data_IF_594512368890
#
_entry.id   IF_594512368890
#
_cell.length_a   1.000
_cell.length_b   1.000
_cell.length_c   1.000
_cell.angle_alpha   90.00
_cell.angle_beta   90.00
_cell.angle_gamma   90.00
#
_symmetry.space_group_name_H-M   'P 1'
#
loop_
_entity.id
_entity.type
_entity.pdbx_description
1 polymer ?
#
# COMPACT_ATOMS: atom_id res chain seq x y z
N UNK A 1 15.78 -39.50 74.56
CA UNK A 1 15.53 -40.80 74.02
C UNK A 1 13.79 -40.39 73.51
N UNK A 2 13.79 -39.73 72.07
CA UNK A 2 12.52 -39.85 71.77
C UNK A 2 12.60 -39.93 69.97
N UNK A 3 12.17 -40.67 69.43
CA UNK A 3 11.95 -41.07 68.41
C UNK A 3 10.80 -40.49 67.30
N UNK A 4 11.38 -39.74 66.18
CA UNK A 4 10.39 -39.47 65.25
C UNK A 4 10.32 -39.70 64.18
N UNK A 5 8.62 -39.92 63.93
CA UNK A 5 7.90 -40.70 62.80
C UNK A 5 8.09 -39.74 61.77
N UNK A 6 8.60 -40.26 60.16
CA UNK A 6 8.71 -39.55 59.41
C UNK A 6 7.24 -39.48 57.94
N UNK A 7 6.71 -38.96 58.47
CA UNK A 7 4.87 -39.21 57.50
C UNK A 7 5.51 -38.59 55.90
N UNK A 8 5.36 -39.97 55.23
CA UNK A 8 5.76 -39.23 53.48
C UNK A 8 4.16 -38.97 52.82
N UNK A 9 4.14 -38.01 52.41
CA UNK A 9 2.77 -37.14 52.14
C UNK A 9 2.93 -37.78 50.50
N UNK A 10 2.39 -38.72 49.96
CA UNK A 10 2.66 -39.34 48.44
C UNK A 10 1.35 -38.14 48.24
N UNK A 11 2.29 -37.02 46.98
CA UNK A 11 1.42 -35.78 46.13
C UNK A 11 0.98 -36.72 44.83
N UNK A 12 -0.68 -36.92 44.99
CA UNK A 12 -1.57 -37.32 43.79
C UNK A 12 -1.07 -36.51 42.54
N UNK A 13 -0.20 -36.36 41.38
CA UNK A 13 -0.41 -35.73 39.58
C UNK A 13 -1.07 -36.48 39.48
N UNK A 14 -2.76 -35.13 39.29
CA UNK A 14 -3.94 -35.40 38.59
C UNK A 14 -3.04 -34.86 37.22
N UNK A 15 -2.77 -35.75 36.41
CA UNK A 15 -2.38 -35.24 34.94
C UNK A 15 -3.86 -35.02 34.13
N UNK A 16 -3.76 -33.76 34.22
CA UNK A 16 -5.15 -33.24 32.72
C UNK A 16 -4.33 -33.58 31.55
N UNK A 17 -5.40 -34.31 30.72
CA UNK A 17 -5.15 -34.59 29.75
C UNK A 17 -5.96 -33.13 29.12
N UNK A 18 -5.37 -32.41 28.12
CA UNK A 18 -5.66 -31.61 27.18
C UNK A 18 -6.13 -32.57 26.06
N UNK A 19 -7.25 -32.23 25.69
CA UNK A 19 -7.66 -33.19 24.50
C UNK A 19 -7.23 -32.26 23.78
N UNK A 20 -6.63 -32.18 22.32
CA UNK A 20 -6.87 -31.18 21.49
C UNK A 20 -8.24 -31.06 20.79
N UNK A 21 -8.91 -30.15 20.74
CA UNK A 21 -10.00 -30.42 19.87
C UNK A 21 -9.56 -29.46 18.83
N UNK A 22 -9.21 -30.65 17.90
CA UNK A 22 -9.55 -30.53 16.64
C UNK A 22 -10.63 -29.73 16.17
N UNK A 23 -10.21 -28.47 15.57
CA UNK A 23 -10.92 -27.86 14.86
C UNK A 23 -11.32 -28.19 13.09
N UNK A 24 -12.40 -29.29 13.07
CA UNK A 24 -12.29 -29.70 11.88
C UNK A 24 -12.76 -28.57 10.94
N UNK A 25 -12.18 -28.36 9.64
CA UNK A 25 -12.35 -28.38 8.38
C UNK A 25 -12.38 -26.94 7.94
N UNK A 26 -11.32 -26.37 8.40
CA UNK A 26 -11.10 -24.87 7.32
C UNK A 26 -10.41 -25.90 6.09
N UNK A 27 -10.72 -25.94 5.08
CA UNK A 27 -10.01 -26.24 3.79
C UNK A 27 -9.23 -25.26 3.61
N UNK A 28 -8.01 -25.65 3.10
CA UNK A 28 -6.91 -24.50 2.67
C UNK A 28 -7.34 -23.03 1.93
N UNK A 29 -7.75 -22.48 2.75
CA UNK A 29 -8.06 -21.18 2.02
C UNK A 29 -7.55 -20.70 0.74
N UNK A 30 -8.04 -20.43 -0.84
CA UNK A 30 -7.22 -20.09 -1.86
C UNK A 30 -6.59 -18.76 -1.71
N UNK A 31 -5.20 -19.50 -2.12
CA UNK A 31 -4.38 -18.43 -1.73
C UNK A 31 -3.67 -18.54 -2.96
N UNK A 32 -3.10 -17.17 -3.53
CA UNK A 32 -2.52 -17.08 -4.58
C UNK A 32 -1.35 -15.97 -4.43
N UNK A 33 0.00 -16.24 -5.03
CA UNK A 33 0.90 -15.76 -4.95
C UNK A 33 1.15 -14.69 -6.13
N UNK A 34 1.62 -13.14 -5.83
CA UNK A 34 2.22 -12.44 -7.09
C UNK A 34 2.85 -11.60 -6.90
N UNK A 35 3.94 -11.77 -7.84
CA UNK A 35 4.90 -10.92 -7.95
C UNK A 35 5.41 -10.40 -9.30
N UNK A 36 6.39 -8.88 -9.19
CA UNK A 36 6.07 -7.97 -8.09
C UNK A 36 4.30 -7.62 -8.40
N UNK A 37 4.24 -6.95 -7.00
CA UNK A 37 3.23 -6.05 -7.08
C UNK A 37 3.28 -4.92 -7.87
N UNK A 38 3.97 -4.16 -7.68
CA UNK A 38 4.53 -2.80 -8.88
C UNK A 38 5.38 -2.47 -9.65
N UNK A 39 5.09 -2.97 -11.26
CA UNK A 39 5.97 -2.53 -11.86
C UNK A 39 6.13 -1.25 -12.95
N UNK A 40 7.42 -0.76 -13.11
CA UNK A 40 7.43 0.57 -13.71
C UNK A 40 7.95 0.17 -15.16
N UNK A 41 7.20 0.91 -16.38
CA UNK A 41 7.46 0.15 -17.38
C UNK A 41 7.76 1.48 -18.48
N UNK A 42 8.95 1.51 -19.26
CA UNK A 42 9.46 2.53 -19.91
C UNK A 42 8.96 2.78 -21.34
N UNK A 43 7.90 3.30 -21.68
CA UNK A 43 7.63 3.37 -23.09
C UNK A 43 7.17 2.53 -23.79
N UNK A 44 7.49 1.70 -25.16
CA UNK A 44 6.95 0.72 -25.59
C UNK A 44 7.73 -1.18 -24.68
N UNK A 45 7.67 -1.54 -23.68
CA UNK A 45 8.61 -2.58 -22.83
C UNK A 45 7.71 -3.61 -22.25
N UNK A 46 8.25 -4.27 -22.06
CA UNK A 46 7.50 -5.57 -21.16
C UNK A 46 8.27 -6.06 -20.22
N UNK A 47 7.71 -6.88 -18.94
CA UNK A 47 7.69 -7.43 -17.70
C UNK A 47 6.99 -8.42 -17.60
N UNK A 48 7.90 -9.35 -16.74
CA UNK A 48 7.23 -10.45 -15.99
C UNK A 48 6.64 -10.28 -15.09
N UNK A 49 5.09 -10.83 -14.82
CA UNK A 49 4.44 -11.14 -13.42
C UNK A 49 5.04 -12.71 -13.15
N UNK A 50 5.55 -13.24 -12.07
CA UNK A 50 5.26 -14.95 -11.66
C UNK A 50 3.91 -14.49 -10.72
N UNK A 51 3.40 -15.97 -10.71
CA UNK A 51 2.31 -16.07 -10.41
C UNK A 51 2.05 -17.18 -9.77
N UNK A 52 2.16 -17.89 -8.42
CA UNK A 52 2.24 -19.31 -7.56
C UNK A 52 0.78 -19.47 -6.96
N UNK A 53 0.92 -20.33 -6.88
CA UNK A 53 -0.56 -21.46 -6.49
C UNK A 53 0.16 -21.73 -5.25
N UNK A 54 0.30 -21.44 -4.15
CA UNK A 54 0.72 -22.52 -3.22
C UNK A 54 -0.14 -23.57 -1.96
N UNK A 55 -1.53 -23.18 -3.01
CA UNK A 55 -2.24 -24.60 -2.18
C UNK A 55 -2.35 -25.72 -2.68
N UNK A 56 -2.66 -27.11 -2.06
CA UNK A 56 -2.84 -28.00 -2.54
C UNK A 56 -3.70 -29.03 -3.86
N UNK A 57 -4.82 -27.44 -4.61
CA UNK A 57 -5.40 -27.86 -5.02
C UNK A 57 -5.25 -26.84 -6.61
N UNK A 58 -5.68 -27.68 -8.02
CA UNK A 58 -5.63 -27.11 -9.07
C UNK A 58 -6.14 -24.90 -9.11
N UNK A 59 -5.08 -24.13 -9.77
CA UNK A 59 -6.07 -22.96 -9.56
C UNK A 59 -6.23 -22.83 -11.07
N UNK A 60 -7.37 -21.65 -11.35
CA UNK A 60 -7.49 -20.80 -12.71
C UNK A 60 -7.35 -19.45 -12.20
N UNK A 61 -6.55 -18.74 -13.12
CA UNK A 61 -6.36 -17.66 -12.77
C UNK A 61 -6.99 -16.43 -13.69
N UNK A 62 -7.87 -15.54 -13.85
CA UNK A 62 -8.11 -14.86 -14.99
C UNK A 62 -7.84 -13.48 -14.54
N UNK A 63 -6.91 -12.53 -16.04
CA UNK A 63 -6.08 -11.99 -16.01
C UNK A 63 -7.41 -10.29 -16.16
N UNK A 64 -7.30 -9.69 -16.25
CA UNK A 64 -7.61 -8.69 -16.43
C UNK A 64 -7.08 -6.93 -16.40
N UNK A 65 -7.43 -6.05 -16.96
CA UNK A 65 -6.94 -4.62 -16.62
C UNK A 65 -7.65 -3.56 -16.33
N UNK A 66 -7.55 -2.65 -15.67
CA UNK A 66 -8.48 -1.45 -15.53
C UNK A 66 -7.39 -0.50 -15.18
N UNK A 67 -8.12 0.62 -15.06
CA UNK A 67 -7.68 1.84 -14.66
C UNK A 67 -7.09 2.32 -13.00
N UNK A 68 -6.26 2.50 -12.71
CA UNK A 68 -6.21 3.11 -10.95
C UNK A 68 -5.74 4.02 -10.49
N UNK A 69 -6.46 3.98 -9.36
CA UNK A 69 -6.38 5.76 -8.97
C UNK A 69 -6.02 5.24 -7.57
N UNK A 70 -6.18 6.54 -6.56
CA UNK A 70 -6.45 6.38 -5.09
C UNK A 70 -6.65 7.07 -4.36
N UNK A 71 -7.55 7.16 -3.18
CA UNK A 71 -7.95 8.34 -2.93
C UNK A 71 -7.40 8.91 -1.99
N UNK A 72 -7.79 10.27 -0.92
CA UNK A 72 -7.29 11.11 -0.44
C UNK A 72 -6.34 10.32 0.72
N UNK A 73 -6.84 9.19 1.23
CA UNK A 73 -6.44 8.79 2.12
C UNK A 73 -5.24 7.59 1.62
N UNK A 74 -5.22 7.17 0.13
CA UNK A 74 -3.90 6.49 -0.23
C UNK A 74 -4.50 5.10 -0.81
N UNK A 75 -5.94 4.72 -0.53
CA UNK A 75 -6.61 3.62 -0.57
C UNK A 75 -6.30 3.29 -2.26
N UNK A 76 -6.18 2.10 -2.68
CA UNK A 76 -6.26 2.02 -3.95
C UNK A 76 -7.91 1.94 -4.36
N UNK A 77 -8.06 2.47 -5.83
CA UNK A 77 -9.37 2.64 -6.40
C UNK A 77 -9.37 1.95 -7.75
N UNK A 78 -10.35 1.16 -7.92
CA UNK A 78 -10.23 0.70 -9.68
C UNK A 78 -11.08 1.28 -10.43
N UNK A 79 -10.69 1.41 -11.35
CA UNK A 79 -11.53 2.57 -12.55
C UNK A 79 -12.05 1.61 -13.50
N UNK A 80 -12.97 1.33 -13.72
CA UNK A 80 -13.46 1.03 -15.08
C UNK A 80 -12.93 1.02 -16.37
N UNK A 81 -12.36 2.48 -17.06
CA UNK A 81 -11.27 2.59 -17.90
C UNK A 81 -10.61 3.69 -17.48
N UNK A 82 -9.32 3.95 -18.29
CA UNK A 82 -8.70 5.26 -17.73
C UNK A 82 -6.88 5.19 -17.57
N UNK A 83 -6.21 5.90 -17.97
CA UNK A 83 -4.63 5.75 -17.68
C UNK A 83 -4.41 4.97 -18.59
N UNK A 84 -2.98 3.81 -18.40
CA UNK A 84 -2.13 3.14 -19.20
C UNK A 84 -3.00 1.30 -19.40
N UNK A 85 -4.45 1.61 -19.03
CA UNK A 85 -4.94 -0.17 -19.14
C UNK A 85 -5.50 -0.30 -20.41
N UNK A 86 -5.50 0.94 -21.56
CA UNK A 86 -5.59 0.56 -22.92
C UNK A 86 -4.60 -0.01 -23.59
N UNK A 87 -3.38 0.62 -23.17
CA UNK A 87 -2.24 0.04 -23.77
C UNK A 87 -1.12 -0.95 -23.00
N UNK A 88 -1.67 -1.55 -22.13
CA UNK A 88 -1.03 -2.78 -21.56
C UNK A 88 -1.94 -4.53 -22.32
N UNK A 89 -1.36 -5.07 -22.73
CA UNK A 89 -1.22 -6.58 -23.00
C UNK A 89 -0.89 -7.13 -22.04
N UNK A 90 -2.00 -8.47 -21.37
CA UNK A 90 -1.23 -9.61 -20.76
C UNK A 90 -1.26 -10.70 -21.44
N UNK A 91 -0.34 -11.73 -21.46
CA UNK A 91 -0.30 -13.30 -21.75
C UNK A 91 -0.27 -14.04 -20.74
N UNK A 92 -0.04 -14.91 -20.84
CA UNK A 92 -1.76 -15.47 -20.99
C UNK A 92 -3.00 -14.63 -20.23
N UNK A 93 -4.05 -14.56 -21.10
CA UNK A 93 -5.02 -14.35 -20.08
C UNK A 93 -5.93 -15.20 -19.08
N UNK A 94 -5.93 -16.34 -19.24
CA UNK A 94 -5.31 -17.34 -18.32
C UNK A 94 -4.75 -18.59 -17.85
N UNK A 95 -3.96 -18.25 -16.50
CA UNK A 95 -3.43 -19.40 -15.69
C UNK A 95 -4.16 -20.76 -15.60
N UNK A 96 -3.55 -21.61 -15.76
CA UNK A 96 -4.22 -22.87 -14.72
C UNK A 96 -3.02 -23.10 -14.04
N UNK A 97 -2.85 -23.50 -12.84
CA UNK A 97 -1.33 -23.42 -11.90
C UNK A 97 -2.27 -24.69 -11.25
N UNK A 98 -1.39 -26.32 -11.43
CA UNK A 98 -1.02 -26.97 -10.59
C UNK A 98 -0.93 -26.71 -9.09
N UNK A 99 -1.01 -27.80 -8.51
CA UNK A 99 -0.69 -27.35 -6.67
C UNK A 99 0.85 -27.16 -6.77
N UNK A 100 1.10 -26.18 -5.83
CA UNK A 100 2.33 -25.54 -5.47
C UNK A 100 3.16 -25.22 -7.31
N UNK A 101 2.64 -24.89 -8.04
CA UNK A 101 3.10 -24.80 -9.42
C UNK A 101 3.29 -23.08 -9.45
N UNK A 102 4.08 -22.59 -10.40
CA UNK A 102 4.50 -21.48 -10.81
C UNK A 102 4.71 -21.24 -12.06
N UNK A 103 3.61 -20.03 -12.51
CA UNK A 103 3.53 -19.67 -13.77
C UNK A 103 3.94 -18.36 -14.04
N UNK A 104 4.20 -17.55 -15.10
CA UNK A 104 4.48 -16.55 -15.92
C UNK A 104 3.56 -15.95 -16.51
N UNK A 105 3.78 -14.49 -16.41
CA UNK A 105 2.33 -13.95 -17.21
C UNK A 105 3.47 -12.46 -17.86
N UNK A 106 3.91 -12.29 -19.11
CA UNK A 106 3.91 -11.26 -19.65
C UNK A 106 3.02 -10.23 -19.77
N UNK A 107 3.51 -9.03 -19.48
CA UNK A 107 3.22 -7.75 -19.58
C UNK A 107 3.51 -6.95 -20.70
N UNK A 108 2.89 -6.50 -21.87
CA UNK A 108 3.20 -5.76 -22.66
C UNK A 108 2.58 -4.14 -22.56
N UNK A 109 4.04 -2.94 -22.38
CA UNK A 109 3.10 -1.95 -22.55
C UNK A 109 3.12 -1.42 -24.12
N UNK A 110 2.28 -1.12 -24.76
CA UNK A 110 2.43 -0.09 -25.99
C UNK A 110 1.82 1.29 -26.02
N UNK A 111 2.24 2.59 -25.32
CA UNK A 111 1.77 3.75 -25.36
C UNK A 111 1.43 4.34 -26.56
N UNK A 112 0.20 4.67 -27.10
CA UNK A 112 0.02 5.32 -28.52
C UNK A 112 0.85 6.38 -28.38
N UNK A 113 1.58 6.93 -29.84
CA UNK A 113 2.21 8.08 -30.20
C UNK A 113 2.19 9.52 -29.76
N UNK A 114 0.45 9.59 -29.51
CA UNK A 114 0.35 10.74 -29.26
C UNK A 114 -0.09 10.67 -27.37
N UNK A 115 0.71 9.70 -26.75
CA UNK A 115 0.77 9.72 -25.48
C UNK A 115 1.66 10.58 -24.71
N UNK A 116 0.92 11.41 -23.62
CA UNK A 116 1.59 12.82 -23.29
C UNK A 116 2.59 12.33 -22.44
N UNK A 117 3.81 12.99 -21.84
CA UNK A 117 4.94 13.24 -21.06
C UNK A 117 4.62 12.42 -19.82
N UNK A 118 5.28 11.62 -19.04
CA UNK A 118 5.15 11.34 -17.88
C UNK A 118 4.34 9.49 -17.33
N UNK A 119 3.77 9.58 -16.28
CA UNK A 119 3.54 8.52 -15.97
C UNK A 119 1.86 8.16 -15.45
N UNK A 120 1.92 6.93 -16.29
CA UNK A 120 0.16 6.75 -16.42
C UNK A 120 0.05 5.45 -16.19
N UNK A 121 -0.90 5.47 -14.49
CA UNK A 121 -0.75 4.40 -14.09
C UNK A 121 -2.37 3.35 -14.40
N UNK A 122 -2.17 2.36 -14.26
CA UNK A 122 -3.21 1.37 -14.68
C UNK A 122 -2.77 -0.37 -13.33
N UNK A 123 -3.98 -0.56 -13.71
CA UNK A 123 -3.89 -2.05 -12.77
C UNK A 123 -3.94 -3.12 -13.65
N UNK A 124 -3.18 -4.28 -13.18
CA UNK A 124 -3.63 -5.30 -13.89
C UNK A 124 -4.03 -6.76 -12.83
N UNK A 125 -5.32 -6.96 -12.97
CA UNK A 125 -5.80 -7.62 -11.85
C UNK A 125 -6.02 -9.42 -12.17
N UNK A 126 -5.44 -10.01 -11.02
CA UNK A 126 -5.38 -11.66 -11.52
C UNK A 126 -6.57 -11.95 -10.46
N UNK A 127 -7.40 -12.88 -10.72
CA UNK A 127 -8.89 -13.21 -10.00
C UNK A 127 -8.59 -14.44 -10.22
N UNK A 128 -8.65 -15.22 -9.17
CA UNK A 128 -8.99 -17.00 -8.94
C UNK A 128 -10.43 -16.81 -9.56
N UNK A 129 -11.01 -18.57 -10.00
CA UNK A 129 -11.99 -18.60 -10.42
C UNK A 129 -12.09 -19.68 -9.24
N UNK A 130 -13.09 -19.76 -8.32
CA UNK A 130 -13.24 -21.21 -7.42
C UNK A 130 -14.11 -21.79 -8.45
N UNK A 131 -13.55 -23.14 -8.02
CA UNK A 131 -14.24 -24.37 -8.13
C UNK A 131 -16.11 -24.32 -8.13
N UNK A 132 -17.17 -24.71 -8.81
CA UNK A 132 -18.38 -24.66 -8.29
C UNK A 132 -18.64 -25.67 -7.15
N UNK A 133 -18.77 -24.65 -5.89
CA UNK A 133 -19.17 -25.57 -4.61
C UNK A 133 -20.08 -24.97 -4.09
N UNK A 134 -21.14 -25.88 -3.45
CA UNK A 134 -22.36 -25.43 -3.17
C UNK A 134 -22.28 -24.70 -2.00
N UNK A 135 -21.81 -23.75 -1.20
CA UNK A 135 -21.64 -23.49 -0.02
C UNK A 135 -21.20 -22.12 0.00
N UNK A 136 -19.88 -21.70 -0.72
CA UNK A 136 -19.24 -20.18 -0.10
C UNK A 136 -17.97 -20.55 -1.22
N UNK A 137 -18.16 -19.18 -2.15
CA UNK A 137 -17.04 -19.05 -2.92
C UNK A 137 -16.35 -17.72 -2.69
N UNK A 138 -15.03 -18.22 -2.13
CA UNK A 138 -14.03 -17.27 -1.92
C UNK A 138 -13.33 -16.67 -3.42
N UNK A 139 -13.36 -15.23 -3.67
CA UNK A 139 -13.10 -14.85 -4.90
C UNK A 139 -11.73 -14.10 -4.61
N UNK A 140 -10.15 -14.61 -4.65
CA UNK A 140 -9.22 -13.38 -4.80
C UNK A 140 -9.36 -13.06 -5.90
N UNK A 141 -8.77 -11.62 -5.31
CA UNK A 141 -8.15 -10.67 -6.67
C UNK A 141 -7.21 -9.41 -6.06
N UNK A 142 -5.82 -9.71 -6.71
CA UNK A 142 -4.90 -9.51 -6.49
C UNK A 142 -4.83 -8.09 -7.75
N UNK A 143 -4.07 -7.00 -7.63
CA UNK A 143 -3.88 -6.47 -8.43
C UNK A 143 -2.32 -5.71 -8.39
N UNK A 144 -1.68 -5.56 -9.13
CA UNK A 144 -0.34 -5.50 -10.03
C UNK A 144 -0.66 -3.62 -10.38
N UNK A 145 0.25 -2.70 -9.22
CA UNK A 145 0.10 -1.62 -9.97
C UNK A 145 1.31 -1.13 -11.10
N UNK A 146 1.06 -0.82 -12.06
CA UNK A 146 1.62 -0.87 -12.87
C UNK A 146 1.87 0.64 -13.75
N UNK A 147 2.85 1.30 -13.36
CA UNK A 147 2.92 2.67 -13.89
C UNK A 147 3.76 2.79 -15.49
N UNK A 148 3.24 3.27 -16.83
CA UNK A 148 3.74 3.26 -17.79
C UNK A 148 4.34 4.83 -18.05
N UNK A 149 5.51 4.86 -17.79
CA UNK A 149 6.43 6.24 -18.32
C UNK A 149 6.47 6.52 -19.56
N UNK A 150 5.97 7.49 -20.03
CA UNK A 150 6.00 7.97 -21.55
C UNK A 150 7.45 8.79 -21.65
N UNK A 151 8.07 8.62 -22.89
CA UNK A 151 9.19 9.59 -22.50
C UNK A 151 9.03 11.20 -22.93
N UNK A 152 9.96 11.90 -22.29
CA UNK A 152 9.75 13.75 -22.41
C UNK A 152 9.87 14.20 -21.07
N UNK A 153 9.67 15.98 -21.63
CA UNK A 153 9.43 16.33 -19.85
C UNK A 153 9.28 15.79 -18.71
N UNK A 154 9.90 15.98 -17.97
CA UNK A 154 9.58 15.56 -16.34
C UNK A 154 9.39 17.11 -15.63
N UNK A 155 7.62 16.79 -15.19
CA UNK A 155 7.65 17.96 -13.76
C UNK A 155 6.89 17.23 -12.65
N UNK A 156 8.04 17.85 -12.12
CA UNK A 156 7.52 17.31 -10.63
C UNK A 156 7.30 18.65 -9.84
N UNK A 157 5.77 18.91 -9.67
CA UNK A 157 4.84 19.85 -8.93
C UNK A 157 3.99 19.08 -7.62
N UNK A 158 4.45 19.73 -6.42
CA UNK A 158 3.88 19.04 -5.44
C UNK A 158 3.24 20.53 -4.75
N UNK A 159 2.07 20.51 -4.03
CA UNK A 159 1.16 21.72 -4.04
C UNK A 159 0.30 21.78 -2.67
N UNK A 160 1.63 22.02 -1.17
CA UNK A 160 0.47 21.97 -0.46
C UNK A 160 -0.65 23.00 0.09
N UNK A 161 -1.94 22.20 0.09
CA UNK A 161 -3.49 23.00 -0.05
C UNK A 161 -3.94 23.52 1.34
N UNK A 162 -4.03 21.95 2.44
CA UNK A 162 -4.89 22.86 3.62
C UNK A 162 -3.52 21.57 4.89
N UNK A 163 -3.89 22.07 5.88
CA UNK A 163 -3.08 21.32 6.69
C UNK A 163 -4.01 21.48 8.23
N UNK A 164 -4.22 19.85 8.57
CA UNK A 164 -5.16 19.84 9.68
C UNK A 164 -4.92 19.35 11.12
N UNK A 165 -4.80 19.23 12.42
CA UNK A 165 -5.03 18.68 13.53
C UNK A 165 -5.73 17.49 13.37
N UNK A 166 -5.76 15.95 14.04
CA UNK A 166 -6.07 15.26 14.47
C UNK A 166 -5.59 14.50 15.61
N UNK A 167 -6.67 14.35 16.45
CA UNK A 167 -6.56 13.59 17.86
C UNK A 167 -7.18 11.84 17.72
N UNK A 168 -6.45 10.95 17.65
CA UNK A 168 -7.23 9.77 18.02
C UNK A 168 -6.60 8.81 19.25
N UNK A 169 -7.09 8.87 20.28
CA UNK A 169 -6.89 8.21 21.20
C UNK A 169 -5.40 9.23 21.70
N UNK A 170 -4.49 8.41 22.10
CA UNK A 170 -2.89 9.07 22.52
C UNK A 170 -2.60 9.63 21.10
N UNK A 171 -2.45 9.17 20.26
CA UNK A 171 -2.15 9.49 18.65
C UNK A 171 -2.74 10.97 18.21
N UNK A 172 -1.50 11.96 18.55
CA UNK A 172 -1.64 13.27 17.81
C UNK A 172 -0.98 12.91 16.13
N UNK A 173 -1.59 13.55 15.64
CA UNK A 173 -1.35 13.67 13.92
C UNK A 173 -1.76 14.80 13.25
N UNK A 174 -0.99 15.57 13.01
CA UNK A 174 -1.01 16.27 11.53
C UNK A 174 -1.07 15.48 10.05
N UNK A 175 -2.54 16.64 9.25
CA UNK A 175 -2.80 15.56 8.11
C UNK A 175 -2.69 16.66 7.30
N UNK A 176 -1.13 16.77 6.30
CA UNK A 176 -1.06 17.81 5.13
C UNK A 176 -2.05 17.63 3.55
N UNK A 177 -2.64 18.05 3.18
CA UNK A 177 -3.45 17.73 2.33
C UNK A 177 -2.60 18.44 0.77
N UNK A 178 -2.05 17.07 0.05
CA UNK A 178 -0.86 17.77 -0.70
C UNK A 178 -1.50 17.18 -1.75
N UNK A 179 -1.59 18.07 -3.04
CA UNK A 179 -1.60 17.57 -4.53
C UNK A 179 -0.25 17.69 -5.32
N UNK A 180 -0.58 16.81 -6.25
CA UNK A 180 0.80 16.43 -7.37
C UNK A 180 -0.19 17.07 -8.41
N UNK A 181 1.05 18.52 -8.96
CA UNK A 181 0.79 18.90 -10.01
C UNK A 181 1.58 18.37 -11.68
N UNK A 182 2.21 18.21 -10.81
CA UNK A 182 3.50 17.02 -12.13
C UNK A 182 3.10 15.66 -12.86
N UNK A 183 3.66 15.42 -13.77
CA UNK A 183 3.43 14.39 -14.46
C UNK A 183 4.14 13.07 -14.00
N UNK A 184 4.74 13.16 -13.20
CA UNK A 184 5.36 11.63 -12.41
C UNK A 184 4.72 11.60 -11.36
N UNK A 185 4.73 10.35 -10.67
CA UNK A 185 4.71 9.89 -9.16
C UNK A 185 5.66 10.48 -9.00
N UNK A 186 4.84 10.97 -7.21
CA UNK A 186 5.46 10.83 -6.24
C UNK A 186 5.76 10.09 -5.04
N UNK A 187 6.80 9.73 -4.67
CA UNK A 187 6.88 8.71 -3.46
C UNK A 187 7.29 9.50 -2.71
N UNK A 188 6.51 9.67 -1.58
CA UNK A 188 6.74 10.87 0.14
C UNK A 188 7.11 9.87 1.18
N UNK A 189 8.97 9.73 0.66
CA UNK A 189 9.48 8.75 2.25
C UNK A 189 10.58 9.50 2.68
N UNK A 190 11.14 8.71 3.73
CA UNK A 190 13.03 9.39 3.57
C UNK A 190 12.93 11.31 4.29
N UNK A 191 11.64 11.60 4.45
CA UNK A 191 11.68 13.28 4.63
C UNK A 191 11.93 14.23 3.59
N UNK A 192 10.97 13.84 2.92
CA UNK A 192 11.07 14.19 1.29
C UNK A 192 10.25 15.66 1.56
N UNK A 193 9.38 15.33 2.21
CA UNK A 193 8.39 16.01 2.78
C UNK A 193 8.52 16.42 4.33
N UNK A 194 8.51 17.46 4.94
CA UNK A 194 8.53 18.00 6.04
C UNK A 194 7.39 19.18 6.67
N UNK A 195 7.77 18.61 8.02
CA UNK A 195 6.85 20.25 8.78
C UNK A 195 7.76 20.66 9.77
N UNK A 196 8.40 22.03 9.69
CA UNK A 196 8.81 22.65 10.50
C UNK A 196 7.54 23.32 11.55
N UNK A 197 7.54 23.20 12.46
CA UNK A 197 6.48 23.83 13.48
C UNK A 197 7.50 25.23 14.72
N UNK A 198 6.78 26.39 14.09
CA UNK A 198 7.44 27.26 14.89
C UNK A 198 6.36 27.78 15.52
N UNK A 199 6.74 28.78 16.98
CA UNK A 199 6.34 29.33 18.05
C UNK A 199 6.86 30.11 18.19
N UNK A 200 6.55 31.48 18.20
CA UNK A 200 7.37 32.65 18.10
C UNK A 200 8.40 33.09 17.25
N UNK A 201 8.46 32.82 16.30
CA UNK A 201 9.63 31.87 15.31
C UNK A 201 10.70 31.09 15.64
N UNK A 202 10.43 30.32 16.91
CA UNK A 202 11.60 29.29 17.44
C UNK A 202 11.27 27.98 16.55
N UNK A 203 11.96 27.23 16.31
CA UNK A 203 11.38 25.97 15.61
C UNK A 203 11.00 24.78 16.97
N UNK A 204 9.99 24.41 17.34
CA UNK A 204 9.24 23.54 18.35
C UNK A 204 9.50 22.12 17.61
N UNK A 205 9.13 21.94 16.36
CA UNK A 205 9.26 20.54 16.18
C UNK A 205 9.51 20.74 14.33
N UNK A 206 10.20 19.29 14.15
CA UNK A 206 10.30 18.91 12.89
C UNK A 206 10.04 17.36 12.92
N UNK A 207 8.87 17.43 11.72
CA UNK A 207 8.41 15.95 11.36
C UNK A 207 8.16 16.35 10.16
N UNK A 208 8.34 14.42 10.03
CA UNK A 208 8.77 14.18 9.39
C UNK A 208 7.11 12.70 8.29
N UNK A 209 6.69 13.41 7.13
CA UNK A 209 5.50 12.67 7.02
C UNK A 209 5.85 10.95 6.95
N UNK A 210 4.73 9.86 7.13
CA UNK A 210 4.76 9.01 6.86
C UNK A 210 5.12 8.35 5.56
N UNK A 211 5.51 7.28 5.08
CA UNK A 211 5.62 7.07 3.66
C UNK A 211 3.84 6.54 2.89
N UNK A 212 4.30 7.44 1.99
CA UNK A 212 2.80 7.58 0.77
C UNK A 212 3.46 7.68 -0.77
N UNK A 213 2.67 7.13 -1.69
CA UNK A 213 2.75 7.57 -3.37
C UNK A 213 1.73 8.15 -3.46
N UNK A 214 2.12 9.09 -4.12
CA UNK A 214 1.17 9.83 -5.08
C UNK A 214 1.00 10.25 -6.58
N UNK A 215 0.11 9.67 -6.89
CA UNK A 215 -0.18 9.43 -8.55
C UNK A 215 0.37 10.56 -8.83
N UNK A 216 0.33 11.41 -10.81
CA UNK A 216 0.24 11.92 -11.30
C UNK A 216 -0.91 12.73 -11.11
N UNK A 217 -1.15 13.83 -11.19
CA UNK A 217 -2.52 15.02 -11.24
C UNK A 217 -3.94 14.62 -10.16
N UNK A 218 -3.02 14.19 -9.20
CA UNK A 218 -3.98 13.42 -8.05
C UNK A 218 -3.58 14.38 -6.88
N UNK A 219 -4.42 13.96 -5.68
CA UNK A 219 -4.01 14.41 -4.14
C UNK A 219 -4.15 13.55 -3.28
N UNK A 220 -3.35 13.82 -2.32
CA UNK A 220 -3.49 13.06 -0.96
C UNK A 220 -3.27 13.26 0.31
N UNK A 221 -3.29 12.75 1.77
CA UNK A 221 -3.24 13.58 2.68
C UNK A 221 -1.59 12.80 3.59
N UNK A 222 -0.80 13.31 3.33
CA UNK A 222 0.24 13.18 4.19
C UNK A 222 0.28 13.24 5.62
N UNK A 223 0.81 12.45 6.00
CA UNK A 223 0.30 11.92 7.93
C UNK A 223 1.83 12.01 8.18
N UNK A 224 1.47 12.57 9.20
CA UNK A 224 2.98 13.25 10.25
C UNK A 224 2.60 13.32 11.50
N UNK A 225 3.29 12.22 12.49
CA UNK A 225 2.60 11.61 13.71
C UNK A 225 3.31 12.54 14.61
N UNK A 226 2.85 13.40 15.52
CA UNK A 226 3.50 14.74 16.67
C UNK A 226 3.71 13.81 17.92
N UNK A 227 4.53 14.19 17.87
CA UNK A 227 5.13 13.51 19.85
C UNK A 227 5.44 14.70 20.56
N UNK A 228 5.31 15.93 20.27
CA UNK A 228 5.77 16.98 20.93
C UNK A 228 4.97 17.49 21.96
N UNK A 229 5.17 18.48 22.82
CA UNK A 229 4.39 18.70 24.23
C UNK A 229 3.90 20.03 23.78
N UNK A 230 4.05 20.95 22.76
CA UNK A 230 4.03 21.74 21.99
C UNK A 230 2.59 22.18 22.21
N UNK A 231 1.60 23.08 22.86
CA UNK A 231 0.06 23.40 22.58
C UNK A 231 0.16 25.09 22.31
N UNK A 232 -1.28 25.12 21.82
CA UNK A 232 -1.46 27.18 21.63
C UNK A 232 -0.82 27.31 20.15
N UNK A 233 -0.98 28.34 19.85
CA UNK A 233 -0.82 28.78 18.44
C UNK A 233 0.44 28.72 17.81
N UNK A 234 0.69 27.38 16.76
CA UNK A 234 2.12 27.79 15.88
C UNK A 234 2.01 27.80 14.33
N UNK A 235 2.78 28.42 13.53
CA UNK A 235 3.14 28.23 11.93
C UNK A 235 3.66 27.25 12.03
N UNK A 236 3.11 26.15 11.09
CA UNK A 236 3.76 24.93 10.88
C UNK A 236 3.88 25.55 9.14
N UNK A 237 5.13 25.35 9.25
CA UNK A 237 5.74 25.25 7.41
C UNK A 237 6.04 24.38 6.66
N UNK A 238 5.61 23.80 6.09
CA UNK A 238 6.07 22.55 4.59
C UNK A 238 7.38 22.95 3.52
N UNK A 239 8.64 21.87 4.11
CA UNK A 239 9.59 21.97 3.82
C UNK A 239 9.49 20.69 2.53
N UNK A 240 9.95 21.27 1.16
CA UNK A 240 10.47 20.04 0.49
C UNK A 240 12.15 19.66 0.61
N UNK A 241 11.70 18.61 -0.38
CA UNK A 241 13.41 18.11 -0.01
C UNK A 241 13.90 16.96 -1.72
N UNK A 242 14.47 17.26 -2.81
CA UNK A 242 14.73 18.60 -3.29
C UNK A 242 13.91 19.16 -2.81
N UNK A 243 14.47 20.85 -2.88
CA UNK A 243 13.15 22.01 -3.39
C UNK A 243 12.61 22.33 -4.93
N UNK A 244 13.38 21.72 -5.57
CA UNK A 244 12.52 21.69 -6.85
C UNK A 244 11.71 20.57 -7.44
N UNK A 245 10.87 19.96 -6.50
CA UNK A 245 9.48 19.00 -6.20
C UNK A 245 8.43 20.05 -5.94
N UNK A 246 8.52 21.07 -5.25
CA UNK A 246 7.66 21.90 -4.34
C UNK A 246 7.71 23.40 -4.03
N UNK A 247 6.57 24.07 -3.75
CA UNK A 247 7.47 25.28 -3.28
C UNK A 247 6.37 25.19 -1.83
N UNK A 248 7.19 25.85 -0.92
CA UNK A 248 6.73 25.54 0.31
C UNK A 248 5.78 26.03 0.91
N UNK A 249 4.78 25.84 1.69
CA UNK A 249 3.85 27.00 2.43
C UNK A 249 3.82 27.29 3.70
N UNK A 250 3.63 28.25 4.56
CA UNK A 250 3.19 28.42 6.21
C UNK A 250 1.69 27.98 6.52
N UNK A 251 1.26 27.44 7.45
CA UNK A 251 -0.15 27.40 7.70
C UNK A 251 0.37 27.82 9.33
N UNK A 252 -0.45 28.69 9.51
CA UNK A 252 -1.27 28.76 11.21
C UNK A 252 -2.08 28.07 11.28
N UNK A 253 -1.87 27.40 12.78
CA UNK A 253 -2.88 26.44 13.36
C UNK A 253 -2.68 26.11 14.91
N UNK A 254 -3.81 25.83 15.97
CA UNK A 254 -3.44 25.79 17.37
C UNK A 254 -3.61 24.29 17.28
N UNK A 255 -1.97 23.99 18.16
CA UNK A 255 -2.18 22.40 18.76
C UNK A 255 -3.05 22.62 20.10
N UNK A 256 -3.57 21.75 20.18
CA UNK A 256 -4.49 21.61 21.79
C UNK A 256 -3.54 20.95 23.30
#
# INVERSE_FOLDING_TARGET
>A
MTYGLKLAGAAAVIAAAVVPSAVAGGGPAAALGVSPLRLELKGASSAAITVRNPGARPLVVTVTRAGFARTLHGKPRIEASGGAAGWLRARPRRLRLAPHATGVLRLTAKPPRAATPGDHPALVLLATRPPAAKTVHVLLRIGVVVLVRVRGTVVHRLVPQALSFHRSGTTRMLALRLANRGNVSERIAGGRVRLVLLRNGRTVAKLRARRFDLLPHSAGIAQFPYRGSASGHVVARVVFRPKAIGRGRSFGMTLP
#
